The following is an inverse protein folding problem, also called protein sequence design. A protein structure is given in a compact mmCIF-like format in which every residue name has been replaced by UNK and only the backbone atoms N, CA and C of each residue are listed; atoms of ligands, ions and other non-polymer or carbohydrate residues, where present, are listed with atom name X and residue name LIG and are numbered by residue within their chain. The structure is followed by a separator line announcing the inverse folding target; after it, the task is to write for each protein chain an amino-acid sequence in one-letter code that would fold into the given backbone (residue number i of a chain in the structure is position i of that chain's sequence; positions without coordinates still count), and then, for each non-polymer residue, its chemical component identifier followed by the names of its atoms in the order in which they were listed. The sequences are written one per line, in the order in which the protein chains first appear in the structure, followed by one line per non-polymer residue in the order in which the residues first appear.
data_IF_455537199903
#
_entry.id   IF_455537199903
#
_cell.length_a   1.000
_cell.length_b   1.000
_cell.length_c   1.000
_cell.angle_alpha   90.00
_cell.angle_beta   90.00
_cell.angle_gamma   90.00
#
_symmetry.space_group_name_H-M   'P 1'
#
loop_
_entity.id
_entity.type
_entity.pdbx_description
1 polymer ?
#
# COMPACT_ATOMS: atom_id res chain seq x y z
N UNK A 1 -5.64 7.11 25.49
CA UNK A 1 -4.93 6.82 24.70
C UNK A 1 -5.01 7.32 23.48
N UNK A 2 -3.87 7.75 22.55
CA UNK A 2 -4.20 8.35 21.33
C UNK A 2 -4.31 7.59 20.04
N UNK A 3 -4.58 7.46 18.96
CA UNK A 3 -4.79 6.47 17.87
C UNK A 3 -3.31 5.79 17.59
N UNK A 4 -2.00 6.85 17.89
CA UNK A 4 -0.82 6.64 17.44
C UNK A 4 -0.27 5.54 18.41
N UNK A 5 -0.74 5.77 19.73
CA UNK A 5 -0.17 4.81 20.94
C UNK A 5 -0.85 3.57 21.01
N UNK A 6 -2.11 3.65 20.05
CA UNK A 6 -2.63 2.55 20.13
C UNK A 6 -2.26 1.66 18.76
N UNK A 7 -1.83 2.22 17.99
CA UNK A 7 -1.03 1.59 16.54
C UNK A 7 0.22 0.95 16.96
N UNK A 8 0.71 2.14 17.84
CA UNK A 8 2.32 1.54 18.04
C UNK A 8 2.27 0.77 18.83
N UNK A 9 1.45 0.44 19.96
CA UNK A 9 0.94 -0.63 20.64
C UNK A 9 0.89 -2.21 19.64
N UNK A 10 0.29 -2.28 19.01
CA UNK A 10 -0.21 -3.06 18.41
C UNK A 10 1.08 -3.77 17.05
N UNK A 11 1.79 -2.24 16.66
CA UNK A 11 2.89 -2.56 15.68
C UNK A 11 3.92 -2.23 16.56
N UNK A 12 4.54 -2.89 17.27
CA UNK A 12 5.72 -2.83 17.80
C UNK A 12 6.87 -3.01 16.98
N UNK A 13 7.45 -2.41 16.10
CA UNK A 13 7.68 -2.15 15.32
C UNK A 13 8.96 -1.55 16.15
N UNK A 14 9.49 -2.08 17.10
CA UNK A 14 10.51 -1.43 18.02
C UNK A 14 11.67 -2.75 17.76
N UNK A 15 12.82 -2.57 17.52
CA UNK A 15 13.45 -3.32 18.19
C UNK A 15 13.53 -3.69 19.75
N UNK A 16 14.40 -4.70 20.03
CA UNK A 16 14.44 -4.97 21.53
C UNK A 16 14.80 -3.66 22.58
N UNK A 17 15.28 -2.63 22.08
CA UNK A 17 15.92 -1.60 23.09
C UNK A 17 14.37 -0.62 22.92
N UNK A 18 13.39 -0.59 21.93
CA UNK A 18 12.03 -0.15 21.82
C UNK A 18 12.15 1.50 21.10
N UNK A 19 13.12 1.34 19.88
CA UNK A 19 13.15 1.81 18.48
C UNK A 19 12.56 1.89 17.60
N UNK A 20 11.97 2.13 16.93
CA UNK A 20 11.50 2.41 15.84
C UNK A 20 12.58 1.52 14.87
N UNK A 21 12.11 0.89 13.82
CA UNK A 21 13.66 -0.17 13.54
C UNK A 21 13.87 0.89 12.05
N UNK A 22 12.90 1.71 11.62
CA UNK A 22 12.81 2.20 10.41
C UNK A 22 13.32 3.73 10.91
N UNK A 23 15.16 3.96 10.91
CA UNK A 23 15.51 5.01 11.16
C UNK A 23 15.92 4.38 9.41
N UNK A 24 15.10 5.15 8.47
CA UNK A 24 15.06 5.58 7.36
C UNK A 24 17.22 6.47 7.22
N UNK A 25 17.34 5.80 5.97
CA UNK A 25 18.77 7.08 6.24
C UNK A 25 19.08 8.36 6.12
N UNK A 26 19.57 8.69 7.49
CA UNK A 26 19.17 9.79 7.96
C UNK A 26 19.97 11.06 6.71
N UNK A 27 18.63 11.94 6.98
CA UNK A 27 18.88 12.88 6.02
C UNK A 27 20.38 13.36 6.49
N UNK A 28 21.23 13.19 6.04
CA UNK A 28 23.08 13.11 5.80
C UNK A 28 23.65 12.63 4.58
N UNK A 29 24.51 13.63 3.95
CA UNK A 29 24.80 13.70 2.75
C UNK A 29 24.67 12.94 1.40
N UNK A 30 24.44 14.19 1.09
CA UNK A 30 24.27 14.94 -0.35
C UNK A 30 23.21 14.41 -1.02
N UNK A 31 22.43 14.58 -1.02
CA UNK A 31 21.05 14.58 -1.79
C UNK A 31 21.43 15.58 -2.90
N UNK A 32 22.16 15.10 -4.26
CA UNK A 32 21.94 15.42 -5.51
C UNK A 32 20.69 15.13 -6.03
N UNK A 33 20.25 15.96 -6.77
CA UNK A 33 18.97 16.51 -7.13
C UNK A 33 17.71 15.54 -7.40
N UNK A 34 18.14 14.03 -7.63
CA UNK A 34 17.34 13.24 -7.75
C UNK A 34 17.38 11.67 -7.14
N UNK A 35 17.69 12.02 -5.74
CA UNK A 35 17.63 11.16 -4.74
C UNK A 35 16.29 10.50 -4.63
N UNK A 36 16.23 8.78 -4.16
CA UNK A 36 15.21 7.91 -4.26
C UNK A 36 14.06 8.95 -3.73
N UNK A 37 13.10 9.40 -3.96
CA UNK A 37 11.79 9.79 -3.64
C UNK A 37 10.91 8.93 -2.71
N UNK A 38 11.40 8.64 -1.16
CA UNK A 38 11.26 8.65 -0.40
C UNK A 38 8.98 8.06 -0.04
N UNK A 39 8.48 7.34 -0.88
CA UNK A 39 6.78 7.29 -0.23
C UNK A 39 6.54 7.25 0.99
N UNK A 40 5.76 8.10 1.71
CA UNK A 40 5.60 7.37 2.87
C UNK A 40 5.06 6.37 3.45
N UNK A 41 4.84 5.92 3.66
CA UNK A 41 4.12 4.55 4.69
C UNK A 41 2.23 4.55 5.03
N UNK A 42 1.19 4.09 4.32
CA UNK A 42 0.33 4.11 4.72
C UNK A 42 -0.36 3.24 5.72
N UNK A 43 -0.59 3.39 6.53
CA UNK A 43 -1.68 2.93 7.77
C UNK A 43 -3.17 2.65 7.96
N UNK A 44 -3.65 1.21 7.41
CA UNK A 44 -4.89 0.73 7.83
C UNK A 44 -5.53 0.09 8.81
N UNK A 45 -6.12 0.76 9.60
CA UNK A 45 -7.02 0.62 11.25
C UNK A 45 -8.17 -0.07 11.05
N UNK A 46 -8.65 -1.01 11.34
CA UNK A 46 -9.42 -1.74 12.20
C UNK A 46 -10.00 -1.24 13.69
N UNK A 47 -11.24 -1.01 13.71
CA UNK A 47 -11.79 -0.50 15.00
C UNK A 47 -12.87 -0.71 15.13
N UNK A 48 -12.98 -1.91 16.61
CA UNK A 48 -14.42 -2.59 16.91
C UNK A 48 -15.08 -1.62 17.59
N UNK A 49 -16.92 -1.60 16.84
CA UNK A 49 -17.40 -0.91 17.14
C UNK A 49 -18.68 -0.90 18.85
N UNK A 50 -17.88 -1.86 19.04
CA UNK A 50 -18.50 -2.33 20.76
C UNK A 50 -19.86 -3.13 20.50
N UNK A 51 -20.16 -3.80 18.96
CA UNK A 51 -21.73 -4.41 19.13
C UNK A 51 -21.53 -5.75 19.54
N UNK A 52 -20.62 -5.97 20.15
CA UNK A 52 -20.42 -7.44 21.08
C UNK A 52 -19.79 -7.30 22.54
N UNK A 53 -21.08 -6.83 23.49
CA UNK A 53 -20.79 -6.78 24.93
C UNK A 53 -19.70 -7.61 25.75
N UNK A 54 -19.49 -8.49 25.74
CA UNK A 54 -18.56 -9.30 26.21
C UNK A 54 -17.21 -8.86 26.08
N UNK A 55 -17.13 -8.58 24.94
CA UNK A 55 -15.63 -7.75 24.53
C UNK A 55 -15.39 -6.33 24.39
N UNK A 56 -16.07 -5.62 25.32
CA UNK A 56 -16.10 -4.05 25.40
C UNK A 56 -15.03 -3.47 25.99
N UNK A 57 -14.92 -4.08 27.28
CA UNK A 57 -13.93 -3.98 28.41
C UNK A 57 -12.84 -4.54 27.84
N UNK A 58 -12.77 -5.45 26.73
CA UNK A 58 -11.32 -5.70 26.05
C UNK A 58 -10.41 -4.96 25.87
N UNK A 59 -11.27 -4.08 24.91
CA UNK A 59 -10.88 -3.09 23.60
C UNK A 59 -10.63 -1.39 24.23
N UNK A 60 -11.45 -0.84 25.78
CA UNK A 60 -10.72 -0.22 25.79
C UNK A 60 -9.54 0.75 26.35
N UNK A 61 -8.60 -0.64 26.26
CA UNK A 61 -7.05 -0.13 26.36
C UNK A 61 -6.63 -0.06 24.86
N UNK A 62 -7.19 0.19 23.88
CA UNK A 62 -6.72 -0.04 22.57
C UNK A 62 -7.16 0.75 21.82
N UNK A 63 -8.15 1.47 22.41
CA UNK A 63 -9.49 2.71 21.71
C UNK A 63 -9.83 2.29 20.55
N UNK A 64 -10.60 0.64 20.89
CA UNK A 64 -11.41 -0.21 20.15
C UNK A 64 -10.23 -0.45 19.01
N UNK A 65 -9.05 -0.36 18.49
CA UNK A 65 -8.38 -0.56 17.63
C UNK A 65 -7.90 -2.26 18.07
N UNK A 66 -8.39 -2.91 16.78
CA UNK A 66 -8.00 -4.14 16.76
C UNK A 66 -7.72 -5.06 15.59
N UNK A 67 -6.90 -4.33 14.71
CA UNK A 67 -6.34 -5.04 13.75
C UNK A 67 -5.39 -3.79 12.94
N UNK A 68 -4.25 -3.68 12.05
CA UNK A 68 -4.12 -3.06 11.69
C UNK A 68 -2.78 -3.15 10.71
N UNK A 69 -2.79 -2.75 9.17
CA UNK A 69 -1.78 -2.73 8.52
C UNK A 69 -1.27 -2.57 8.07
N UNK A 70 0.42 -2.14 7.52
CA UNK A 70 0.88 -1.27 6.95
C UNK A 70 1.23 -1.15 5.35
N UNK A 71 1.26 -0.25 4.12
CA UNK A 71 1.67 -0.71 3.19
C UNK A 71 2.52 0.37 2.54
N UNK A 72 3.89 -0.08 1.63
CA UNK A 72 4.58 1.09 1.00
C UNK A 72 4.34 1.29 -0.21
N UNK A 73 4.52 2.02 -1.36
CA UNK A 73 4.37 2.22 -2.49
C UNK A 73 6.13 2.30 -2.80
N UNK A 74 6.44 1.31 -3.60
CA UNK A 74 8.05 1.27 -4.25
C UNK A 74 7.91 1.26 -5.58
N UNK A 75 8.72 2.28 -6.03
CA UNK A 75 8.96 2.62 -7.23
C UNK A 75 10.50 2.14 -7.64
N UNK A 76 10.60 1.66 -8.88
CA UNK A 76 12.23 1.34 -9.26
C UNK A 76 13.24 0.40 -8.40
N UNK A 77 12.61 -0.39 -8.01
CA UNK A 77 13.25 -1.65 -7.26
C UNK A 77 14.50 -2.06 -8.36
N UNK A 78 15.53 -2.05 -7.47
CA UNK A 78 17.09 -2.40 -7.83
C UNK A 78 16.86 -4.26 -8.51
N UNK A 79 16.18 -4.53 -7.77
CA UNK A 79 16.19 -6.28 -7.78
C UNK A 79 15.46 -6.80 -8.61
N UNK A 80 16.11 -7.40 -9.84
CA UNK A 80 15.69 -8.36 -10.79
C UNK A 80 13.99 -9.30 -10.84
N UNK A 81 14.06 -9.28 -8.95
CA UNK A 81 12.93 -10.34 -8.49
C UNK A 81 11.66 -9.85 -8.50
N UNK A 82 12.03 -8.23 -8.05
CA UNK A 82 10.43 -7.57 -7.78
C UNK A 82 10.05 -6.81 -9.22
N UNK A 83 8.72 -6.68 -9.13
CA UNK A 83 8.43 -5.62 -10.63
C UNK A 83 8.73 -4.39 -9.71
N UNK A 84 9.23 -3.33 -11.20
CA UNK A 84 10.07 -2.01 -10.83
C UNK A 84 8.71 -1.69 -9.86
N UNK A 85 7.37 -1.71 -9.83
CA UNK A 85 6.52 -0.50 -9.50
C UNK A 85 5.53 -1.43 -8.54
N UNK A 86 5.56 -1.69 -7.35
CA UNK A 86 4.93 -2.34 -6.18
C UNK A 86 4.46 -2.08 -4.90
N UNK A 87 3.16 -2.74 -4.37
CA UNK A 87 3.14 -1.91 -3.20
C UNK A 87 3.39 -2.83 -2.23
N UNK A 88 4.62 -2.79 -0.95
CA UNK A 88 5.04 -3.83 0.18
C UNK A 88 4.29 -3.23 1.15
N UNK A 89 3.85 -4.50 1.39
CA UNK A 89 2.65 -4.61 2.72
C UNK A 89 3.70 -5.00 4.01
N UNK A 90 4.33 -4.05 4.61
CA UNK A 90 5.23 -4.65 5.58
C UNK A 90 4.89 -4.97 7.30
N UNK A 91 3.70 -4.74 7.66
CA UNK A 91 3.52 -4.82 8.80
C UNK A 91 1.81 -5.52 8.65
N UNK A 92 1.03 -6.51 9.14
CA UNK A 92 -0.37 -6.55 9.48
C UNK A 92 -0.13 -7.63 10.85
N UNK A 93 -0.68 -7.02 11.94
CA UNK A 93 -1.09 -7.26 13.05
C UNK A 93 -3.03 -7.52 13.22
N UNK A 94 -3.52 -8.33 14.06
CA UNK A 94 -5.11 -8.45 14.27
C UNK A 94 -4.84 -9.13 15.99
N UNK A 95 -5.53 -8.65 16.41
CA UNK A 95 -6.16 -9.13 17.98
C UNK A 95 -6.33 -10.01 18.17
N UNK A 96 -5.77 -11.28 19.01
CA UNK A 96 -6.23 -12.26 19.58
C UNK A 96 -7.23 -12.70 19.17
N UNK A 97 -8.04 -12.17 19.98
CA UNK A 97 -9.81 -12.03 20.00
C UNK A 97 -10.58 -12.21 19.27
N UNK A 98 -9.79 -11.05 17.40
CA UNK A 98 -10.87 -10.59 16.29
C UNK A 98 -9.74 -11.55 15.38
N UNK A 99 -8.90 -12.56 15.60
CA UNK A 99 -8.38 -13.87 14.49
C UNK A 99 -9.51 -14.15 14.38
N UNK A 100 -9.99 -15.01 12.90
CA UNK A 100 -10.84 -15.55 11.85
C UNK A 100 -12.06 -14.88 12.32
N UNK A 101 -12.22 -13.52 12.15
CA UNK A 101 -13.21 -12.81 12.54
C UNK A 101 -13.43 -11.79 11.58
N UNK A 102 -12.71 -12.38 10.15
CA UNK A 102 -12.66 -11.40 9.15
C UNK A 102 -11.47 -10.38 9.09
N UNK A 103 -11.54 -9.35 9.81
CA UNK A 103 -10.16 -8.31 9.90
C UNK A 103 -9.30 -8.39 9.53
N UNK A 104 -8.75 -9.43 9.19
CA UNK A 104 -6.96 -9.55 8.30
C UNK A 104 -7.61 -9.27 6.78
N UNK A 105 -8.86 -9.92 6.41
CA UNK A 105 -9.24 -9.86 5.13
C UNK A 105 -9.96 -8.49 4.98
N UNK A 106 -10.60 -7.77 5.67
CA UNK A 106 -10.86 -6.88 5.71
C UNK A 106 -9.55 -5.25 4.97
N UNK A 107 -8.83 -5.66 6.18
CA UNK A 107 -7.29 -4.51 6.29
C UNK A 107 -6.92 -4.82 5.00
N UNK A 108 -6.53 -6.24 4.39
CA UNK A 108 -6.08 -6.07 2.81
C UNK A 108 -6.89 -5.69 2.05
N UNK A 109 -8.01 -6.24 1.80
CA UNK A 109 -9.12 -5.47 0.74
C UNK A 109 -8.71 -4.06 0.64
N UNK A 110 -8.81 -3.15 2.02
CA UNK A 110 -8.42 -2.10 2.08
C UNK A 110 -7.03 -1.30 1.17
N UNK A 111 -6.10 -1.83 2.02
CA UNK A 111 -4.43 -1.76 0.86
C UNK A 111 -4.92 -1.99 -0.43
N UNK A 112 -5.80 -3.05 -1.22
CA UNK A 112 -6.22 -3.35 -2.66
C UNK A 112 -7.21 -2.09 -3.15
N UNK A 113 -7.88 -1.86 -2.73
CA UNK A 113 -8.67 -0.65 -2.94
C UNK A 113 -7.70 0.62 -2.66
N UNK A 114 -7.31 0.48 -2.05
CA UNK A 114 -6.19 1.86 -1.87
C UNK A 114 -5.22 2.19 -2.95
N UNK A 115 -3.96 0.92 -3.32
CA UNK A 115 -3.48 1.02 -4.24
C UNK A 115 -4.30 0.75 -5.74
N UNK A 116 -5.53 0.26 -6.04
CA UNK A 116 -6.07 1.06 -6.93
C UNK A 116 -6.64 2.19 -7.36
N UNK A 117 -6.44 3.09 -6.47
CA UNK A 117 -6.99 4.42 -6.44
C UNK A 117 -6.15 5.54 -6.78
N UNK A 118 -4.81 5.07 -5.97
CA UNK A 118 -3.73 6.23 -6.46
C UNK A 118 -3.17 6.26 -7.79
N UNK A 119 -3.99 5.51 -9.01
CA UNK A 119 -3.47 5.99 -10.32
C UNK A 119 -4.15 7.23 -10.80
N UNK A 120 -5.50 7.38 -10.24
CA UNK A 120 -6.54 8.56 -10.90
C UNK A 120 -5.89 10.44 -10.98
N UNK A 121 -4.65 10.46 -10.09
CA UNK A 121 -4.44 12.20 -9.30
C UNK A 121 -3.19 13.03 -10.26
N UNK A 122 -2.81 12.38 -11.47
CA UNK A 122 -1.88 13.03 -12.18
C UNK A 122 -2.37 13.33 -13.51
N UNK A 123 -3.96 13.42 -13.60
CA UNK A 123 -4.67 13.90 -14.66
C UNK A 123 -4.79 15.66 -15.20
N UNK A 124 -5.05 15.92 -13.91
CA UNK A 124 -6.23 17.49 -14.03
C UNK A 124 -5.13 18.80 -14.18
N UNK A 125 -3.95 18.91 -15.21
CA UNK A 125 -3.18 19.42 -15.24
C UNK A 125 -2.65 20.46 -16.69
N UNK A 126 -3.62 19.57 -17.55
CA UNK A 126 -3.81 19.88 -18.88
C UNK A 126 -4.72 21.24 -19.62
N UNK A 127 -4.22 22.01 -19.21
CA UNK A 127 -4.79 23.19 -20.74
C UNK A 127 -6.17 24.32 -20.37
N UNK A 128 -5.78 24.96 -19.28
CA UNK A 128 -5.72 26.80 -19.33
C UNK A 128 -5.08 27.55 -19.84
N UNK A 129 -4.35 27.51 -21.18
CA UNK A 129 -3.95 28.65 -22.13
C UNK A 129 -4.99 28.55 -23.24
N UNK A 130 -5.92 28.88 -22.66
CA UNK A 130 -6.80 29.88 -23.80
C UNK A 130 -6.11 31.30 -23.99
N UNK A 131 -4.26 31.27 -24.85
CA UNK A 131 -4.35 32.22 -25.68
C UNK A 131 -4.86 32.57 -27.10
N UNK A 132 -6.10 33.12 -27.17
CA UNK A 132 -6.38 33.59 -28.18
C UNK A 132 -5.43 33.94 -29.34
N UNK A 133 -5.06 33.43 -30.53
CA UNK A 133 -4.44 33.81 -31.45
C UNK A 133 -4.74 33.84 -32.72
N UNK A 134 -6.21 34.56 -33.14
CA UNK A 134 -6.59 34.83 -34.60
C UNK A 134 -5.12 35.09 -35.41
N UNK A 135 -4.82 33.99 -35.92
CA UNK A 135 -4.32 34.38 -37.55
C UNK A 135 -4.84 33.59 -38.40
N UNK A 136 -6.05 34.14 -39.33
CA UNK A 136 -6.77 33.81 -39.92
C UNK A 136 -5.89 33.50 -41.75
N UNK A 137 -4.91 32.31 -41.94
CA UNK A 137 -4.73 31.96 -43.65
C UNK A 137 -5.72 30.54 -44.02
N UNK A 138 -5.94 30.68 -44.51
CA UNK A 138 -6.91 29.72 -45.54
C UNK A 138 -5.83 29.05 -46.08
N UNK A 139 -5.82 27.85 -45.94
CA UNK A 139 -5.35 26.62 -47.38
C UNK A 139 -5.98 25.62 -46.08
N UNK A 140 -7.09 25.18 -46.82
CA UNK A 140 -7.83 23.57 -45.88
C UNK A 140 -7.50 22.55 -46.78
N UNK A 141 -6.71 22.14 -46.15
CA UNK A 141 -6.46 20.30 -46.25
C UNK A 141 -7.17 19.45 -45.25
N UNK A 142 -8.17 18.25 -45.45
CA UNK A 142 -8.76 17.41 -44.54
C UNK A 142 -7.63 16.73 -44.09
N UNK A 143 -6.83 17.06 -43.21
CA UNK A 143 -6.28 16.46 -42.09
C UNK A 143 -6.96 15.44 -40.90
N UNK A 144 -7.56 14.73 -41.29
CA UNK A 144 -8.05 13.92 -40.30
C UNK A 144 -7.02 13.16 -39.56
N UNK A 145 -6.61 13.84 -38.60
CA UNK A 145 -5.44 13.64 -37.30
C UNK A 145 -6.50 13.04 -36.17
N UNK A 146 -7.27 12.14 -36.63
CA UNK A 146 -8.05 11.55 -34.94
C UNK A 146 -6.57 11.06 -33.88
N UNK A 147 -6.50 12.11 -33.01
CA UNK A 147 -5.78 11.73 -32.03
C UNK A 147 -6.52 10.40 -31.13
N UNK A 148 -6.20 9.59 -31.56
CA UNK A 148 -6.69 8.41 -30.99
C UNK A 148 -5.86 8.76 -29.22
N UNK A 149 -6.76 8.56 -28.19
CA UNK A 149 -6.44 8.74 -26.94
C UNK A 149 -6.10 7.23 -27.13
N UNK A 150 -4.96 6.67 -26.47
CA UNK A 150 -4.60 5.42 -26.38
C UNK A 150 -5.01 4.83 -25.23
N UNK A 151 -6.26 4.81 -24.74
CA UNK A 151 -6.43 4.26 -22.82
C UNK A 151 -5.37 3.34 -23.23
N UNK A 152 -4.51 3.44 -22.23
CA UNK A 152 -3.56 2.84 -21.55
C UNK A 152 -4.37 1.88 -20.07
N UNK A 153 -4.77 1.11 -20.50
CA UNK A 153 -5.56 0.06 -19.01
C UNK A 153 -4.20 0.11 -18.33
N UNK A 154 -4.30 1.56 -17.12
CA UNK A 154 -3.05 1.12 -16.04
C UNK A 154 -3.69 0.30 -15.47
N UNK A 155 -2.32 -0.77 -15.06
CA UNK A 155 -2.42 -2.03 -14.25
C UNK A 155 -2.35 -1.60 -13.14
N UNK A 156 -3.18 -1.72 -12.13
CA UNK A 156 -2.98 -1.39 -10.72
C UNK A 156 -1.26 -2.19 -9.91
N UNK A 157 -0.80 -1.60 -9.35
CA UNK A 157 0.82 -2.18 -9.25
C UNK A 157 0.52 -3.43 -8.29
N UNK A 158 1.12 -4.36 -8.45
CA UNK A 158 0.83 -5.49 -7.59
C UNK A 158 1.20 -5.25 -5.50
N UNK A 159 0.61 -6.20 -5.18
CA UNK A 159 0.99 -6.12 -3.61
C UNK A 159 2.20 -7.02 -3.34
N UNK A 160 3.27 -7.07 -2.50
CA UNK A 160 3.98 -7.85 -2.19
C UNK A 160 4.14 -7.92 -0.76
N UNK A 161 4.48 -9.50 -0.23
CA UNK A 161 4.47 -9.19 1.47
C UNK A 161 5.69 -10.53 1.91
N UNK A 162 6.25 -10.17 2.94
CA UNK A 162 6.80 -11.49 3.70
C UNK A 162 6.37 -12.05 4.62
N UNK A 163 6.22 -13.38 4.64
CA UNK A 163 5.82 -14.02 5.61
C UNK A 163 6.52 -15.53 6.60
N UNK A 164 6.90 -15.28 7.55
CA UNK A 164 7.21 -16.78 8.13
C UNK A 164 6.55 -18.43 7.64
N UNK A 165 7.62 -19.10 7.49
CA UNK A 165 6.91 -20.48 7.27
C UNK A 165 6.38 -21.38 8.53
N UNK A 166 6.21 -20.94 9.44
CA UNK A 166 5.79 -21.33 10.30
C UNK A 166 4.16 -20.93 10.79
N UNK A 167 3.90 -19.13 10.22
CA UNK A 167 2.39 -18.88 10.23
C UNK A 167 1.68 -18.94 9.06
N UNK A 168 1.40 -20.63 9.83
CA UNK A 168 0.36 -21.04 8.04
C UNK A 168 -0.81 -20.45 7.96
N UNK A 169 -1.14 -19.33 9.03
CA UNK A 169 -2.35 -18.78 9.38
C UNK A 169 -2.58 -17.59 8.47
N UNK A 170 -1.62 -16.98 8.17
CA UNK A 170 -0.81 -16.08 7.45
C UNK A 170 -0.77 -16.19 6.08
N UNK A 171 0.01 -17.45 5.65
CA UNK A 171 -0.22 -17.85 4.31
C UNK A 171 -1.03 -18.15 3.94
N UNK A 172 -2.61 -19.03 4.29
CA UNK A 172 -4.01 -19.83 4.15
C UNK A 172 -4.63 -18.25 3.72
N UNK A 173 -4.42 -17.48 4.99
CA UNK A 173 -5.21 -16.41 3.92
C UNK A 173 -4.60 -15.39 2.74
N UNK A 174 -3.46 -15.37 2.88
CA UNK A 174 -2.66 -14.58 1.40
C UNK A 174 -3.06 -15.71 -0.06
N UNK A 175 -2.83 -16.92 0.19
CA UNK A 175 -3.24 -18.25 -0.69
C UNK A 175 -4.62 -17.77 -1.19
N UNK A 176 -5.65 -17.46 -0.07
CA UNK A 176 -7.35 -17.71 -0.19
C UNK A 176 -7.26 -16.14 -0.90
N UNK A 177 -6.78 -15.12 -0.76
CA UNK A 177 -6.92 -13.63 -1.48
C UNK A 177 -5.65 -13.92 -2.76
N UNK A 178 -5.46 -14.78 -2.97
CA UNK A 178 -4.97 -14.84 -4.78
C UNK A 178 -3.17 -14.32 -4.52
N UNK A 179 -2.74 -14.48 -3.73
CA UNK A 179 -1.33 -14.35 -3.31
C UNK A 179 -0.18 -15.76 -4.30
N UNK A 180 0.40 -15.33 -4.82
CA UNK A 180 1.38 -16.46 -5.55
C UNK A 180 2.51 -16.56 -4.42
N UNK A 181 3.73 -17.62 -4.52
CA UNK A 181 4.54 -17.37 -4.04
C UNK A 181 5.50 -17.48 -5.04
N UNK A 182 6.79 -15.97 -4.64
CA UNK A 182 7.50 -15.53 -5.65
C UNK A 182 9.06 -15.89 -5.26
N UNK A 183 9.19 -15.64 -4.00
CA UNK A 183 10.21 -16.29 -3.35
C UNK A 183 9.96 -17.58 -2.13
N UNK A 184 10.94 -18.58 -2.10
CA UNK A 184 10.41 -19.46 -0.59
C UNK A 184 12.08 -19.66 -0.20
N UNK A 185 12.59 -19.44 1.05
CA UNK A 185 13.64 -19.71 2.00
C UNK A 185 13.02 -21.03 3.24
N UNK A 186 14.01 -21.26 3.88
CA UNK A 186 13.70 -21.77 5.32
C UNK A 186 12.95 -21.33 6.27
N UNK A 187 13.25 -19.85 6.30
CA UNK A 187 12.76 -19.00 7.29
C UNK A 187 10.77 -18.50 6.82
N UNK A 188 11.51 -17.34 6.16
CA UNK A 188 10.32 -17.17 5.41
C UNK A 188 9.97 -17.49 3.98
N UNK A 189 8.42 -16.86 3.28
CA UNK A 189 8.28 -16.95 1.73
C UNK A 189 7.66 -15.05 1.37
N UNK A 190 8.21 -14.75 0.88
CA UNK A 190 7.83 -13.79 -0.14
C UNK A 190 6.62 -13.76 -1.42
N UNK A 191 5.70 -13.13 -1.10
CA UNK A 191 4.37 -13.48 -1.87
C UNK A 191 3.73 -12.65 -2.83
N UNK A 192 3.21 -12.92 -4.29
CA UNK A 192 2.95 -11.64 -4.47
C UNK A 192 1.28 -11.99 -4.91
N UNK A 193 0.27 -10.30 -5.30
CA UNK A 193 -0.88 -10.37 -5.71
C UNK A 193 -1.00 -10.96 -7.04
N UNK A 194 -1.50 -11.20 -7.32
CA UNK A 194 -2.11 -11.36 -9.05
C UNK A 194 -2.77 -10.01 -9.41
N UNK A 195 -2.42 -9.18 -10.08
CA UNK A 195 -2.92 -8.23 -10.61
C UNK A 195 -4.20 -8.02 -11.03
N UNK A 196 -5.41 -8.07 -11.05
CA UNK A 196 -6.63 -8.10 -10.97
C UNK A 196 -7.12 -7.59 -12.10
#
# INVERSE_FOLDING_TARGET
MSEEEAIDRLMRDHDVDGKYVMEGPRRGIDADEDGPYHVPETYFVAIYNGTDRDMIDSFDRSNGVVGVVSAQPRRGGISSLLPPDHVYVANMRVDERMRRRGVGTALLASVITWNNSNDDEDDENEDENEDENENENENEGPGWSARHKKETLTIAPPLILSVDNDNLGAIRLYERLGFDYLERNSHFCVMISRAS
#
